data_IF_120262262775
#
_entry.id   IF_120262262775
#
_cell.length_a   1.000
_cell.length_b   1.000
_cell.length_c   1.000
_cell.angle_alpha   90.00
_cell.angle_beta   90.00
_cell.angle_gamma   90.00
#
_symmetry.space_group_name_H-M   'P 1'
#
loop_
_entity.id
_entity.type
_entity.pdbx_description
1 polymer ?
#
# COMPACT_ATOMS: atom_id res chain seq x y z
N UNK A 1 0.04 -25.54 7.58
CA UNK A 1 0.86 -24.01 7.32
C UNK A 1 0.26 -23.62 6.08
N UNK A 2 0.50 -21.94 6.62
CA UNK A 2 0.40 -20.56 5.85
C UNK A 2 1.84 -19.90 5.81
N UNK A 3 2.13 -19.04 4.40
CA UNK A 3 3.31 -18.57 4.74
C UNK A 3 3.08 -17.35 3.54
N UNK A 4 3.49 -16.32 4.04
CA UNK A 4 3.62 -14.89 3.21
C UNK A 4 4.58 -15.57 1.99
N UNK A 5 4.19 -15.17 0.87
CA UNK A 5 4.66 -15.76 -0.26
C UNK A 5 4.88 -14.02 -0.71
N UNK A 6 6.00 -13.57 -1.34
CA UNK A 6 6.22 -12.54 -2.14
C UNK A 6 6.08 -12.16 -3.68
N UNK A 7 5.82 -13.65 -4.64
CA UNK A 7 6.05 -13.34 -5.93
C UNK A 7 5.30 -12.44 -6.09
N UNK A 8 3.82 -12.37 -5.74
CA UNK A 8 2.57 -10.99 -6.07
C UNK A 8 3.29 -9.61 -6.36
N UNK A 9 4.02 -9.57 -5.35
CA UNK A 9 4.66 -8.11 -4.60
C UNK A 9 5.98 -7.82 -5.87
N UNK A 10 6.34 -8.47 -5.85
CA UNK A 10 7.68 -8.38 -7.19
C UNK A 10 7.19 -8.36 -8.93
N UNK A 11 5.84 -8.35 -9.32
CA UNK A 11 5.53 -8.73 -10.62
C UNK A 11 6.09 -7.35 -11.70
N UNK A 12 6.56 -6.41 -10.54
CA UNK A 12 6.30 -4.82 -11.35
C UNK A 12 8.33 -4.37 -10.96
N UNK A 13 8.80 -5.38 -10.88
CA UNK A 13 10.51 -5.20 -10.13
C UNK A 13 11.37 -5.92 -11.60
N UNK A 14 12.34 -5.56 -11.66
CA UNK A 14 12.90 -5.93 -12.45
C UNK A 14 14.67 -6.06 -11.99
N UNK A 15 15.45 -7.42 -11.58
CA UNK A 15 16.45 -7.43 -11.00
C UNK A 15 16.45 -6.85 -9.61
N UNK A 16 16.34 -5.72 -9.37
CA UNK A 16 16.32 -4.84 -7.94
C UNK A 16 15.01 -3.97 -7.45
N UNK A 17 14.52 -4.44 -6.61
CA UNK A 17 13.45 -3.33 -6.36
C UNK A 17 13.37 -2.16 -6.57
N UNK A 18 14.19 -1.21 -6.82
CA UNK A 18 14.39 0.12 -7.02
C UNK A 18 14.34 0.12 -8.61
N UNK A 19 14.11 -0.97 -9.10
CA UNK A 19 14.00 -0.69 -10.72
C UNK A 19 12.68 -1.27 -11.05
N UNK A 20 11.81 -0.54 -11.09
CA UNK A 20 10.25 -0.64 -11.04
C UNK A 20 10.03 -0.49 -12.45
N UNK A 21 9.28 -1.70 -13.20
CA UNK A 21 8.61 -1.42 -14.28
C UNK A 21 7.00 -1.51 -14.41
N UNK A 22 6.20 -1.26 -15.54
CA UNK A 22 5.14 -0.82 -15.68
C UNK A 22 4.36 -2.34 -14.81
N UNK A 23 2.95 -1.93 -14.53
CA UNK A 23 2.53 -3.15 -13.65
C UNK A 23 1.24 -3.53 -14.91
N UNK A 24 1.48 -4.93 -15.11
CA UNK A 24 1.07 -5.51 -15.90
C UNK A 24 -0.13 -6.61 -15.29
N UNK A 25 -1.23 -6.51 -15.83
CA UNK A 25 -2.71 -7.25 -14.59
C UNK A 25 -2.22 -8.79 -15.11
N UNK A 26 -1.56 -9.33 -15.91
CA UNK A 26 -1.37 -10.58 -16.66
C UNK A 26 -0.22 -11.33 -15.55
N UNK A 27 0.44 -10.14 -15.18
CA UNK A 27 1.61 -10.42 -14.29
C UNK A 27 1.23 -11.37 -13.08
N UNK A 28 0.18 -9.99 -12.28
CA UNK A 28 -0.57 -10.64 -10.86
C UNK A 28 -1.36 -11.61 -11.23
N UNK A 29 -2.26 -11.49 -12.45
CA UNK A 29 -3.06 -12.68 -12.70
C UNK A 29 -2.23 -14.51 -12.68
N UNK A 30 -1.65 -14.27 -13.11
CA UNK A 30 -0.29 -15.59 -13.29
C UNK A 30 -0.29 -15.71 -11.95
N UNK A 31 0.53 -14.53 -10.88
CA UNK A 31 1.12 -15.46 -9.80
C UNK A 31 0.31 -14.93 -8.88
N UNK A 32 -1.12 -15.07 -9.56
CA UNK A 32 -2.27 -15.41 -8.19
C UNK A 32 -2.57 -16.74 -8.25
N UNK A 33 -2.72 -17.05 -9.60
CA UNK A 33 -3.45 -18.47 -10.01
C UNK A 33 -2.05 -19.31 -9.89
N UNK A 34 -0.64 -19.28 -9.40
CA UNK A 34 -0.05 -19.99 -9.31
C UNK A 34 0.10 -20.57 -7.75
N UNK A 35 -0.02 -19.05 -7.12
CA UNK A 35 -0.51 -19.54 -5.57
C UNK A 35 -1.69 -20.37 -5.12
N UNK A 36 -3.11 -20.11 -5.90
CA UNK A 36 -4.37 -20.85 -5.52
C UNK A 36 -3.73 -22.15 -5.86
N UNK A 37 -3.07 -22.84 -7.46
CA UNK A 37 -3.09 -24.20 -7.57
C UNK A 37 -1.92 -24.76 -6.82
N UNK A 38 -0.88 -24.18 -6.11
CA UNK A 38 0.42 -24.64 -5.35
C UNK A 38 -0.59 -25.06 -3.91
N UNK A 39 -1.82 -24.37 -3.28
CA UNK A 39 -2.25 -24.77 -2.18
C UNK A 39 -3.63 -25.47 -2.24
N UNK A 40 -4.17 -25.82 -3.46
CA UNK A 40 -4.95 -26.93 -4.08
C UNK A 40 -5.15 -28.15 -3.08
N UNK A 41 -3.87 -28.68 -3.33
CA UNK A 41 -4.36 -29.90 -2.66
C UNK A 41 -4.17 -30.21 -0.90
N UNK A 42 -3.34 -29.39 -0.83
CA UNK A 42 -2.23 -29.10 0.86
C UNK A 42 -1.87 -27.72 0.94
N UNK A 43 -2.06 -26.97 2.31
CA UNK A 43 -1.45 -26.24 2.51
C UNK A 43 -3.08 -24.85 2.39
N UNK A 44 -2.74 -23.75 2.70
CA UNK A 44 -3.10 -22.23 2.76
C UNK A 44 -2.89 -21.58 2.40
N UNK A 45 -3.48 -20.26 1.72
CA UNK A 45 -2.46 -19.78 1.27
C UNK A 45 -3.05 -18.07 2.25
N UNK A 46 -2.29 -16.89 2.51
CA UNK A 46 -2.44 -15.76 2.78
C UNK A 46 -2.43 -15.05 1.89
N UNK A 47 -3.07 -14.12 1.84
CA UNK A 47 -3.59 -13.17 0.82
C UNK A 47 -3.45 -12.09 1.11
N UNK A 48 -2.75 -10.89 0.73
CA UNK A 48 -2.29 -10.06 1.10
C UNK A 48 -2.03 -8.76 0.18
N UNK A 49 -1.94 -7.64 -0.55
CA UNK A 49 -1.45 -6.69 -1.14
C UNK A 49 -0.47 -4.97 -0.86
N UNK A 50 -1.13 -5.13 0.51
CA UNK A 50 -0.16 -3.99 1.58
C UNK A 50 0.25 -4.95 2.95
N UNK A 51 1.15 -3.98 3.31
CA UNK A 51 1.92 -4.90 4.82
C UNK A 51 2.46 -3.29 4.65
N UNK A 52 3.40 -3.24 5.84
CA UNK A 52 4.50 -2.38 6.55
C UNK A 52 5.70 -2.47 5.71
N UNK A 53 5.52 -3.07 4.31
CA UNK A 53 6.91 -3.11 3.90
C UNK A 53 6.57 -2.92 2.54
N UNK A 54 5.65 -2.97 1.89
CA UNK A 54 5.00 -2.58 1.04
C UNK A 54 4.13 -1.45 0.80
N UNK A 55 4.01 -0.72 -0.95
CA UNK A 55 3.02 0.56 -0.62
C UNK A 55 1.93 0.31 -0.75
N UNK A 56 0.96 1.19 -0.79
CA UNK A 56 -0.07 0.92 -0.95
C UNK A 56 -0.84 0.99 -2.34
N UNK A 57 -1.72 -0.22 -2.49
CA UNK A 57 -1.57 -0.92 -3.77
C UNK A 57 -2.89 -0.16 -4.69
N UNK A 58 -3.49 0.83 -3.74
CA UNK A 58 -4.40 1.86 -5.01
C UNK A 58 -3.32 2.59 -5.89
N UNK A 59 -2.22 2.70 -5.36
CA UNK A 59 -0.74 4.08 -5.81
C UNK A 59 -0.19 3.10 -6.76
N UNK A 60 -0.03 2.20 -5.99
CA UNK A 60 0.94 1.18 -6.79
C UNK A 60 0.61 0.70 -8.14
N UNK A 61 -0.66 0.14 -7.98
CA UNK A 61 -1.19 -0.88 -8.97
C UNK A 61 -2.68 -0.27 -9.62
N UNK A 62 -3.56 0.70 -8.49
CA UNK A 62 -4.38 1.21 -9.14
C UNK A 62 -4.71 2.72 -9.88
N UNK A 63 -5.17 3.35 -9.45
CA UNK A 63 -5.50 4.27 -9.73
C UNK A 63 -6.04 5.31 -8.64
N UNK A 64 -4.82 6.29 -7.70
CA UNK A 64 -5.09 7.34 -7.22
C UNK A 64 -5.28 8.57 -7.54
N UNK A 65 -5.53 9.06 -8.79
CA UNK A 65 -5.12 10.81 -9.62
C UNK A 65 -6.48 11.18 -8.55
N UNK A 66 -7.48 10.12 -8.73
CA UNK A 66 -9.18 11.70 -8.44
C UNK A 66 -10.09 10.42 -7.37
N UNK A 67 -10.67 11.15 -6.66
CA UNK A 67 -11.60 10.30 -5.72
C UNK A 67 -12.02 8.96 -6.34
N UNK A 68 -12.72 9.26 -7.72
CA UNK A 68 -13.70 8.34 -8.18
C UNK A 68 -12.81 6.79 -8.15
N UNK A 69 -11.65 7.29 -9.47
CA UNK A 69 -10.86 6.26 -9.22
C UNK A 69 -10.05 5.67 -7.98
N UNK A 70 -9.82 5.88 -7.08
CA UNK A 70 -9.03 5.44 -5.67
C UNK A 70 -10.04 4.79 -5.29
N UNK A 71 -11.05 5.59 -5.38
CA UNK A 71 -12.22 4.17 -4.31
C UNK A 71 -12.31 3.04 -5.16
N UNK A 72 -12.50 3.09 -6.39
CA UNK A 72 -12.91 2.15 -7.46
C UNK A 72 -12.08 0.95 -7.02
N UNK A 73 -10.30 1.64 -7.93
CA UNK A 73 -9.27 0.82 -7.52
C UNK A 73 -9.40 0.28 -6.32
N UNK A 74 -9.48 1.03 -4.57
CA UNK A 74 -9.43 0.08 -3.51
C UNK A 74 -10.46 -1.12 -3.91
N UNK A 75 -11.89 -0.86 -4.12
CA UNK A 75 -12.85 -2.08 -3.75
C UNK A 75 -12.29 -2.96 -4.95
N UNK A 76 -11.91 -2.87 -5.89
CA UNK A 76 -11.27 -3.58 -6.73
C UNK A 76 -10.70 -4.40 -6.42
N UNK A 77 -9.16 -4.08 -5.72
CA UNK A 77 -7.83 -4.80 -5.06
C UNK A 77 -9.14 -5.44 -3.93
N UNK A 78 -9.65 -4.60 -3.42
CA UNK A 78 -10.29 -5.42 -1.80
C UNK A 78 -11.23 -7.02 -2.25
N UNK A 79 -12.01 -6.37 -3.17
CA UNK A 79 -12.41 -7.65 -4.08
C UNK A 79 -12.06 -8.81 -4.54
N UNK A 80 -10.56 -8.68 -5.58
CA UNK A 80 -9.76 -9.58 -5.55
C UNK A 80 -9.09 -10.65 -4.67
N UNK A 81 -9.19 -9.75 -3.22
CA UNK A 81 -7.98 -10.17 -2.18
C UNK A 81 -8.89 -11.24 -1.62
N UNK A 82 -10.54 -10.78 -1.19
CA UNK A 82 -11.41 -11.39 -0.53
C UNK A 82 -12.28 -12.54 -1.28
N UNK A 83 -11.92 -12.89 -2.45
CA UNK A 83 -12.89 -13.64 -3.53
C UNK A 83 -11.90 -14.92 -3.68
N UNK A 84 -10.14 -14.84 -3.18
CA UNK A 84 -9.50 -15.68 -3.59
C UNK A 84 -9.85 -17.09 -2.05
N UNK A 85 -9.21 -17.93 -2.41
CA UNK A 85 -9.20 -19.15 -1.11
C UNK A 85 -7.73 -19.08 -0.47
N UNK A 86 -8.41 -18.53 0.68
CA UNK A 86 -7.17 -17.89 1.52
C UNK A 86 -7.12 -17.87 2.77
N UNK A 87 -6.17 -17.28 3.39
CA UNK A 87 -6.54 -15.57 4.31
C UNK A 87 -6.36 -14.19 3.97
N UNK A 88 -7.50 -13.41 3.82
CA UNK A 88 -7.12 -12.42 3.81
C UNK A 88 -6.47 -11.45 4.89
N UNK A 89 -5.50 -10.35 4.96
CA UNK A 89 -5.05 -9.98 5.89
C UNK A 89 -4.94 -8.36 5.11
N UNK A 90 -5.49 -7.61 6.29
CA UNK A 90 -5.78 -5.95 5.28
C UNK A 90 -4.91 -5.29 6.23
N UNK A 91 -4.16 -4.66 5.45
CA UNK A 91 -3.12 -3.74 6.79
C UNK A 91 -4.03 -2.48 6.82
N UNK A 92 -3.33 -1.93 7.99
CA UNK A 92 -4.03 0.16 8.43
C UNK A 92 -4.28 0.56 7.71
N UNK A 93 -5.47 1.62 7.39
CA UNK A 93 -5.65 1.86 6.16
C UNK A 93 -6.21 1.72 4.99
N UNK A 94 -5.64 0.72 4.24
CA UNK A 94 -6.39 -0.48 3.36
C UNK A 94 -7.74 -0.35 3.01
N UNK A 95 -8.27 -0.70 4.27
CA UNK A 95 -9.73 0.09 4.64
C UNK A 95 -10.59 1.38 3.94
N UNK A 96 -9.40 1.96 4.54
CA UNK A 96 -9.86 3.51 3.84
C UNK A 96 -9.24 4.19 2.38
N UNK A 97 -8.87 3.00 1.46
CA UNK A 97 -8.17 3.76 0.47
C UNK A 97 -6.87 4.57 0.48
N UNK A 98 -6.66 4.30 1.72
CA UNK A 98 -5.10 5.41 1.47
C UNK A 98 -4.09 5.33 0.68
N UNK A 99 -3.21 6.17 0.47
CA UNK A 99 -2.45 6.55 -0.73
C UNK A 99 -1.04 6.62 -0.22
N UNK A 100 0.07 6.52 -0.89
CA UNK A 100 1.26 6.41 -1.41
C UNK A 100 1.66 8.12 -0.51
N UNK A 101 2.43 8.33 0.11
CA UNK A 101 3.23 9.53 0.61
C UNK A 101 3.25 10.79 -0.10
N UNK A 102 3.54 10.40 -1.81
CA UNK A 102 4.16 11.38 -2.62
C UNK A 102 5.39 12.11 -2.20
N UNK A 103 6.05 11.68 -1.28
CA UNK A 103 7.06 12.43 -0.58
C UNK A 103 8.48 12.53 -1.58
N UNK A 104 8.91 13.96 -1.90
CA UNK A 104 9.16 14.49 -2.81
C UNK A 104 11.10 14.67 -2.80
N UNK A 105 10.94 14.63 -1.23
CA UNK A 105 13.11 14.56 -0.84
C UNK A 105 13.20 13.63 -0.19
N UNK A 106 14.40 13.72 -0.06
CA UNK A 106 14.91 12.19 0.72
C UNK A 106 14.82 12.47 2.40
N UNK A 107 15.02 13.55 2.65
CA UNK A 107 14.54 14.04 3.79
C UNK A 107 13.35 13.96 4.92
N UNK A 108 12.33 13.89 3.58
CA UNK A 108 10.87 12.90 3.90
C UNK A 108 10.77 11.45 4.62
N UNK A 109 11.97 10.89 4.43
CA UNK A 109 11.83 9.84 4.46
C UNK A 109 12.47 8.87 5.88
N UNK A 110 12.10 7.91 6.40
CA UNK A 110 12.52 7.75 7.63
C UNK A 110 13.19 6.37 7.45
N UNK A 111 13.01 5.42 6.70
CA UNK A 111 13.23 4.32 6.36
C UNK A 111 14.86 3.62 5.84
N UNK A 112 15.43 3.62 6.11
CA UNK A 112 17.11 3.33 6.54
C UNK A 112 17.18 2.45 4.97
N UNK A 113 16.09 1.60 4.53
CA UNK A 113 16.46 0.89 3.04
C UNK A 113 16.23 1.88 2.16
N UNK A 114 15.55 3.05 2.05
CA UNK A 114 15.60 3.93 0.97
C UNK A 114 16.31 4.69 1.28
N UNK A 115 16.85 4.94 2.34
CA UNK A 115 18.35 6.04 2.82
C UNK A 115 19.45 5.47 2.00
N UNK A 116 19.40 4.22 2.75
CA UNK A 116 20.78 3.47 2.32
C UNK A 116 21.06 3.06 0.97
N UNK A 117 19.59 2.86 0.38
CA UNK A 117 19.37 2.43 -0.93
C UNK A 117 19.52 3.67 -1.90
N UNK A 118 19.34 4.88 -1.47
CA UNK A 118 19.69 6.11 -2.15
C UNK A 118 21.39 6.28 -2.41
N UNK A 119 21.71 6.31 -1.07
CA UNK A 119 23.25 6.44 -0.99
C UNK A 119 24.04 5.84 -1.80
N UNK A 120 23.73 4.56 -1.33
CA UNK A 120 24.28 2.89 -2.44
C UNK A 120 24.40 3.43 -4.38
N UNK A 121 23.32 3.79 -4.34
CA UNK A 121 22.82 3.51 -5.58
C UNK A 121 23.10 5.00 -6.57
N UNK A 122 22.59 5.56 -6.42
CA UNK A 122 23.22 7.31 -6.83
C UNK A 122 24.49 7.58 -6.33
N UNK A 123 24.87 7.90 -5.13
CA UNK A 123 26.28 8.63 -4.65
C UNK A 123 27.33 7.78 -4.99
N UNK A 124 27.69 6.45 -4.01
CA UNK A 124 28.11 5.50 -4.38
C UNK A 124 28.34 5.05 -5.52
N UNK A 125 27.29 3.74 -5.84
CA UNK A 125 27.81 3.17 -6.99
C UNK A 125 27.35 3.85 -8.64
N UNK A 126 26.83 5.00 -8.23
CA UNK A 126 26.30 5.52 -9.32
C UNK A 126 25.48 4.92 -10.42
N UNK A 127 24.89 3.88 -9.91
CA UNK A 127 23.82 3.21 -11.09
C UNK A 127 22.72 3.51 -11.25
N UNK A 128 22.22 4.53 -10.67
CA UNK A 128 20.83 4.84 -10.95
C UNK A 128 20.98 6.46 -10.76
N UNK A 129 20.02 7.39 -11.31
CA UNK A 129 20.10 8.63 -11.23
C UNK A 129 18.83 8.99 -9.95
N UNK A 130 19.25 10.37 -8.98
CA UNK A 130 18.81 10.68 -8.37
C UNK A 130 17.07 11.29 -8.52
N UNK A 131 16.53 11.15 -9.70
CA UNK A 131 15.61 11.14 -10.12
C UNK A 131 14.60 10.21 -10.35
N UNK A 132 15.39 8.92 -10.92
CA UNK A 132 14.37 7.62 -11.11
C UNK A 132 14.75 6.86 -9.61
N UNK A 133 15.59 6.73 -8.81
CA UNK A 133 15.70 6.52 -7.22
C UNK A 133 14.74 7.40 -7.01
N UNK A 134 14.25 8.81 -7.08
CA UNK A 134 13.46 9.02 -5.87
C UNK A 134 11.87 8.97 -6.78
N UNK A 135 11.36 8.90 -7.48
CA UNK A 135 10.53 7.75 -8.69
C UNK A 135 10.19 6.75 -8.08
N UNK A 136 11.38 5.61 -7.50
CA UNK A 136 11.01 4.41 -7.07
C UNK A 136 11.03 4.25 -5.61
N UNK A 137 11.54 5.16 -4.75
CA UNK A 137 11.22 5.81 -3.32
C UNK A 137 9.74 5.82 -3.41
N UNK A 138 8.87 7.18 -4.12
CA UNK A 138 7.87 7.56 -4.12
C UNK A 138 6.71 6.29 -4.54
N UNK A 139 7.27 5.30 -5.12
CA UNK A 139 6.20 4.24 -6.22
C UNK A 139 6.44 3.49 -4.82
N UNK A 140 7.40 2.49 -4.29
CA UNK A 140 7.27 1.29 -4.08
C UNK A 140 7.99 1.37 -2.47
N UNK A 141 8.23 2.21 -2.08
CA UNK A 141 9.21 2.87 -0.65
C UNK A 141 8.10 2.28 0.66
N UNK A 142 9.13 1.54 1.47
CA UNK A 142 8.16 1.02 2.60
C UNK A 142 7.37 2.24 3.37
N UNK A 143 8.05 3.75 3.70
CA UNK A 143 7.49 4.50 4.17
C UNK A 143 6.52 5.05 3.65
N UNK A 144 5.85 4.62 2.29
CA UNK A 144 4.07 4.78 1.88
C UNK A 144 3.54 4.08 2.67
N UNK A 145 3.77 2.93 3.35
CA UNK A 145 2.96 2.15 4.51
C UNK A 145 2.96 2.63 5.85
N UNK A 146 3.71 3.54 6.06
CA UNK A 146 3.89 4.32 7.74
C UNK A 146 4.02 5.47 8.10
N UNK A 147 3.24 6.30 7.06
CA UNK A 147 2.47 7.56 7.76
C UNK A 147 1.34 7.03 8.17
N UNK A 148 1.27 8.04 9.98
CA UNK A 148 0.33 8.10 10.55
C UNK A 148 -1.35 7.77 9.90
N UNK A 149 -2.08 6.49 10.45
CA UNK A 149 -3.22 6.17 10.29
C UNK A 149 -3.76 7.32 10.53
N UNK A 150 -5.12 7.51 9.27
CA UNK A 150 -5.52 8.75 9.14
C UNK A 150 -7.14 8.80 10.20
N UNK A 151 -6.84 8.88 10.82
CA UNK A 151 -8.53 8.99 12.17
C UNK A 151 -9.48 10.20 11.56
N UNK A 152 -9.01 11.25 11.48
CA UNK A 152 -9.76 12.18 10.71
C UNK A 152 -9.08 13.49 10.45
N UNK A 153 -9.66 14.72 9.82
CA UNK A 153 -9.14 15.71 8.96
C UNK A 153 -8.46 16.84 10.19
N UNK A 154 -8.50 16.73 11.28
CA UNK A 154 -7.51 17.59 12.12
C UNK A 154 -5.99 17.73 11.84
N UNK A 155 -5.01 18.48 11.90
CA UNK A 155 -3.86 18.98 11.54
C UNK A 155 -2.76 17.57 11.57
N UNK A 156 -3.18 16.13 12.77
CA UNK A 156 -2.35 14.96 12.23
C UNK A 156 -3.17 14.20 11.99
N UNK A 157 -4.11 14.41 11.40
CA UNK A 157 -5.01 13.63 10.90
C UNK A 157 -5.67 12.47 12.39
N UNK A 158 -6.03 13.24 13.44
CA UNK A 158 -6.57 12.38 14.65
C UNK A 158 -5.12 11.28 15.28
N UNK A 159 -3.90 11.62 14.63
CA UNK A 159 -3.10 10.61 15.29
C UNK A 159 -2.59 10.65 16.21
N UNK A 160 -2.29 11.84 16.66
CA UNK A 160 -1.48 12.98 17.75
C UNK A 160 -2.85 14.01 18.06
N UNK A 161 -2.43 14.56 19.59
CA UNK A 161 -2.90 15.68 19.71
C UNK A 161 -2.76 16.61 18.58
N UNK A 162 -3.04 18.05 18.08
CA UNK A 162 -2.80 19.05 17.88
C UNK A 162 -1.79 20.07 18.11
N UNK A 163 -1.19 20.24 19.42
CA UNK A 163 -0.97 20.91 20.16
C UNK A 163 0.37 19.60 20.95
N UNK A 164 0.11 18.49 20.51
CA UNK A 164 1.08 17.71 21.31
C UNK A 164 2.89 18.36 21.67
N UNK A 165 3.44 18.11 22.10
CA UNK A 165 4.74 19.11 22.27
C UNK A 165 5.70 18.15 21.30
N UNK A 166 5.58 17.23 20.39
CA UNK A 166 6.54 16.26 19.43
C UNK A 166 5.72 16.11 18.49
N UNK A 167 5.78 17.21 17.25
CA UNK A 167 5.06 16.29 15.99
C UNK A 167 5.07 14.70 15.84
N UNK A 168 4.47 14.31 14.89
CA UNK A 168 4.71 12.35 14.23
C UNK A 168 5.58 12.36 13.90
N UNK A 169 6.51 11.20 14.08
CA UNK A 169 7.92 10.62 14.03
C UNK A 169 7.89 10.89 12.18
N UNK A 170 6.96 10.68 11.40
CA UNK A 170 6.91 10.75 9.70
C UNK A 170 5.95 11.81 9.72
N UNK A 171 6.05 12.46 8.80
CA UNK A 171 5.04 13.54 8.22
C UNK A 171 3.48 12.84 7.95
N UNK A 172 2.44 13.14 8.55
CA UNK A 172 1.04 12.70 7.72
C UNK A 172 0.37 12.96 6.41
N UNK A 173 -0.01 12.44 5.74
CA UNK A 173 -0.46 12.38 4.14
C UNK A 173 -1.25 13.02 4.14
N UNK A 174 -0.78 14.47 3.36
CA UNK A 174 -1.80 15.78 3.32
C UNK A 174 -3.00 15.04 3.13
N UNK A 175 -3.33 14.29 2.23
CA UNK A 175 -4.55 13.87 1.52
C UNK A 175 -5.71 13.65 2.81
N UNK A 176 -5.07 13.62 4.28
CA UNK A 176 -6.12 12.92 5.07
C UNK A 176 -7.28 13.94 5.69
N UNK A 177 -7.22 15.24 4.98
CA UNK A 177 -8.47 16.14 4.84
C UNK A 177 -9.68 15.50 4.14
N UNK A 178 -9.25 14.42 3.37
CA UNK A 178 -9.92 14.00 2.19
C UNK A 178 -10.60 12.22 2.57
N UNK A 179 -9.11 11.71 2.98
CA UNK A 179 -9.73 10.42 3.26
C UNK A 179 -8.82 10.34 4.65
N UNK A 180 -9.98 9.88 5.36
CA UNK A 180 -9.93 9.70 7.16
C UNK A 180 -11.42 8.81 7.48
N UNK A 181 -11.08 8.15 8.47
CA UNK A 181 -12.12 7.22 8.97
C UNK A 181 -13.45 7.74 9.49
N UNK A 182 -13.46 8.90 9.92
CA UNK A 182 -14.53 9.81 10.14
C UNK A 182 -15.64 10.22 8.99
N UNK A 183 -14.69 10.48 7.56
CA UNK A 183 -15.18 10.54 6.42
C UNK A 183 -15.95 9.05 5.92
N UNK A 184 -15.04 8.12 6.12
CA UNK A 184 -15.27 6.73 5.48
C UNK A 184 -16.57 5.93 6.23
N UNK A 185 -16.53 6.16 7.38
CA UNK A 185 -17.33 5.00 8.54
C UNK A 185 -19.12 5.54 8.33
N UNK A 186 -19.22 6.35 8.44
CA UNK A 186 -20.89 6.76 8.19
C UNK A 186 -21.20 6.67 6.52
N UNK A 187 -20.70 6.73 5.74
CA UNK A 187 -20.53 6.77 4.59
C UNK A 187 -21.29 5.29 3.53
N UNK A 188 -22.38 4.92 3.43
CA UNK A 188 -22.59 3.60 2.83
C UNK A 188 -22.14 3.12 1.55
N UNK A 189 -21.48 4.38 0.84
CA UNK A 189 -20.65 4.37 -0.06
C UNK A 189 -19.22 3.86 -0.56
N UNK A 190 -18.60 4.34 1.04
CA UNK A 190 -17.03 4.44 1.04
C UNK A 190 -16.25 2.51 0.92
N UNK A 191 -14.96 3.12 0.91
CA UNK A 191 -14.50 2.01 1.14
C UNK A 191 -14.13 1.05 2.12
N UNK A 192 -14.33 2.06 3.15
CA UNK A 192 -14.56 1.18 4.40
C UNK A 192 -15.86 0.39 4.80
N UNK A 193 -17.14 0.93 4.55
CA UNK A 193 -18.37 0.34 3.94
C UNK A 193 -18.41 -1.10 3.25
N UNK A 194 -18.14 -0.65 1.72
CA UNK A 194 -17.25 -1.74 1.10
C UNK A 194 -16.48 -3.07 1.77
N UNK A 195 -15.49 -2.68 1.95
CA UNK A 195 -14.42 -3.69 2.77
C UNK A 195 -15.35 -4.75 3.79
N UNK A 196 -16.15 -3.77 4.81
CA UNK A 196 -17.02 -4.47 5.86
C UNK A 196 -18.31 -5.60 5.10
N UNK A 197 -18.43 -5.53 3.54
CA UNK A 197 -19.70 -6.43 3.03
C UNK A 197 -18.82 -7.24 2.55
N UNK A 198 -17.45 -6.86 1.89
CA UNK A 198 -16.51 -8.22 1.91
C UNK A 198 -16.30 -9.16 2.90
N UNK A 199 -15.84 -8.85 3.97
CA UNK A 199 -15.86 -9.44 5.50
C UNK A 199 -17.03 -10.00 6.11
N UNK A 200 -18.28 -9.61 5.81
CA UNK A 200 -19.37 -10.06 6.22
C UNK A 200 -19.98 -11.28 4.99
N UNK A 201 -19.46 -11.20 3.93
CA UNK A 201 -20.03 -12.14 2.37
C UNK A 201 -18.83 -13.33 2.96
N UNK A 202 -17.35 -13.24 3.21
CA UNK A 202 -17.06 -13.67 3.77
C UNK A 202 -17.29 -15.34 4.62
N UNK A 203 -17.56 -14.47 5.97
CA UNK A 203 -18.35 -15.36 7.04
C UNK A 203 -19.93 -16.45 6.81
N UNK A 204 -19.73 -15.83 5.75
CA UNK A 204 -21.33 -16.52 5.40
C UNK A 204 -21.52 -17.63 4.39
#
# INVERSE_FOLDING_TARGET
DMLFLFDHVGIDQEGSKWNTVPFEVKNLRARLADQQEAVKNAGWASLFFCNHDQPRVVSRWGNDTDRESRELSAKAFGMLLHMHRGTPYIYEGEELGMTNAHFTTLEQYRDLESINGYRQRVEEAKCQSAESMMAALALIGRDNARTPMQWDASRYAGFTAPDAATEPWIGVNPNHVEINAAEEFDDPGSVYSFYKKLIAMRHN
#
